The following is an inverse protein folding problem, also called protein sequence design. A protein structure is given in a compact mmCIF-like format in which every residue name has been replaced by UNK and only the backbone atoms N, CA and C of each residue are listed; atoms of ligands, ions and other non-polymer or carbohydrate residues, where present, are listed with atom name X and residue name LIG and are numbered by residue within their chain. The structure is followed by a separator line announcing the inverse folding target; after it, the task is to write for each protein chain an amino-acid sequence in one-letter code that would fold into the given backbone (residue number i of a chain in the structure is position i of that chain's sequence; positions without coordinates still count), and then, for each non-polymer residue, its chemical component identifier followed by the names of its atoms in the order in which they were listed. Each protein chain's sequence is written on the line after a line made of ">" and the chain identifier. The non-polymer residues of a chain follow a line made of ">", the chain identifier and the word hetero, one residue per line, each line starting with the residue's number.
data_IF_544998492413
#
_entry.id   IF_544998492413
#
_cell.length_a   1.000
_cell.length_b   1.000
_cell.length_c   1.000
_cell.angle_alpha   90.00
_cell.angle_beta   90.00
_cell.angle_gamma   90.00
#
_symmetry.space_group_name_H-M   'P 1'
#
loop_
_entity.id
_entity.type
_entity.pdbx_description
1 polymer ?
#
# COMPACT_ATOMS: atom_id res chain seq x y z
N UNK A 1 -29.59 22.44 29.75
CA UNK A 1 -29.36 21.49 29.70
C UNK A 1 -28.50 20.95 28.62
N UNK A 2 -27.10 20.71 28.38
CA UNK A 2 -26.34 20.32 27.13
C UNK A 2 -26.55 18.87 26.93
N UNK A 3 -27.45 18.59 25.49
CA UNK A 3 -27.37 17.11 25.60
C UNK A 3 -25.70 16.90 25.00
N UNK A 4 -24.92 16.14 25.59
CA UNK A 4 -24.05 15.04 25.02
C UNK A 4 -24.00 14.53 23.86
N UNK A 5 -24.09 14.87 22.49
CA UNK A 5 -23.99 13.33 21.28
C UNK A 5 -22.72 12.55 22.27
N UNK A 6 -22.80 11.52 22.75
CA UNK A 6 -22.14 10.49 22.52
C UNK A 6 -22.42 10.15 21.40
N UNK A 7 -21.44 10.29 20.40
CA UNK A 7 -21.51 9.58 18.54
C UNK A 7 -20.84 7.88 19.36
N UNK A 8 -21.79 7.19 19.59
CA UNK A 8 -21.24 5.97 20.22
C UNK A 8 -20.71 5.55 18.48
N UNK A 9 -19.09 5.18 19.38
CA UNK A 9 -18.62 3.78 17.51
C UNK A 9 -19.47 2.45 17.40
N UNK A 10 -19.84 3.13 16.24
CA UNK A 10 -20.73 1.94 15.70
C UNK A 10 -19.30 0.98 15.33
N UNK A 11 -19.84 0.00 15.78
CA UNK A 11 -18.90 -1.25 15.46
C UNK A 11 -19.15 -2.17 14.36
N UNK A 12 -18.93 -3.18 13.27
CA UNK A 12 -19.56 -3.35 12.78
C UNK A 12 -18.48 -4.76 12.34
N UNK A 13 -19.22 -5.57 11.83
CA UNK A 13 -18.64 -7.14 11.74
C UNK A 13 -17.78 -7.12 10.58
N UNK A 14 -16.28 -7.00 10.32
CA UNK A 14 -15.30 -7.17 9.36
C UNK A 14 -15.23 -8.10 8.12
N UNK A 15 -16.47 -8.52 7.38
CA UNK A 15 -15.86 -9.85 6.80
C UNK A 15 -14.32 -9.54 5.89
N UNK A 16 -14.43 -10.87 5.87
CA UNK A 16 -13.05 -11.20 5.07
C UNK A 16 -12.76 -10.63 3.72
N UNK A 17 -13.95 -10.21 2.79
CA UNK A 17 -14.13 -9.65 1.59
C UNK A 17 -14.20 -8.39 1.94
N UNK A 18 -14.76 -8.07 2.99
CA UNK A 18 -15.11 -6.23 3.38
C UNK A 18 -13.26 -5.34 3.85
N UNK A 19 -12.85 -6.38 4.45
CA UNK A 19 -11.49 -6.41 5.00
C UNK A 19 -10.76 -6.16 3.40
N UNK A 20 -10.55 -6.92 2.72
CA UNK A 20 -9.71 -7.26 1.08
C UNK A 20 -9.97 -6.16 0.56
N UNK A 21 -11.55 -5.72 0.21
CA UNK A 21 -12.03 -4.64 -0.16
C UNK A 21 -10.80 -3.03 0.35
N UNK A 22 -10.90 -3.05 1.79
CA UNK A 22 -10.34 -1.87 2.59
C UNK A 22 -8.96 -1.82 2.39
N UNK A 23 -7.98 -3.24 2.06
CA UNK A 23 -6.68 -3.08 1.98
C UNK A 23 -6.37 -3.03 0.80
N UNK A 24 -7.08 -3.52 -0.32
CA UNK A 24 -7.07 -3.12 -1.56
C UNK A 24 -6.83 -1.08 -2.33
N UNK A 25 -8.29 -0.50 -1.57
CA UNK A 25 -8.29 0.64 -1.55
C UNK A 25 -7.28 1.32 -1.07
N UNK A 26 -6.59 0.85 0.48
CA UNK A 26 -5.67 1.68 0.79
C UNK A 26 -3.93 1.26 -0.45
N UNK A 27 -4.16 0.17 -0.83
CA UNK A 27 -2.49 -0.09 -2.09
C UNK A 27 -3.17 0.72 -3.01
N UNK A 28 -4.01 1.04 -3.48
CA UNK A 28 -4.36 1.76 -4.63
C UNK A 28 -4.20 3.55 -3.90
N UNK A 29 -4.53 3.90 -2.96
CA UNK A 29 -3.97 5.38 -2.67
C UNK A 29 -2.36 5.34 -2.40
N UNK A 30 -2.14 4.45 -1.19
CA UNK A 30 -0.62 4.49 -1.08
C UNK A 30 0.02 4.60 -2.09
N UNK A 31 0.26 3.73 -3.28
CA UNK A 31 0.94 3.74 -4.21
C UNK A 31 1.17 4.84 -5.47
N UNK A 32 -0.10 5.53 -5.57
CA UNK A 32 -0.66 6.66 -6.05
C UNK A 32 0.18 7.55 -5.24
N UNK A 33 -0.30 7.67 -4.30
CA UNK A 33 0.96 8.97 -3.32
C UNK A 33 2.36 8.53 -2.94
N UNK A 34 2.71 7.33 -3.26
CA UNK A 34 4.06 7.37 -3.32
C UNK A 34 4.71 8.49 -4.88
N UNK A 35 4.07 7.15 -5.96
CA UNK A 35 4.18 8.10 -7.14
C UNK A 35 4.40 9.52 -7.59
N UNK A 36 3.18 9.99 -6.55
CA UNK A 36 3.20 11.64 -6.89
C UNK A 36 4.26 12.17 -5.93
N UNK A 37 4.68 11.51 -4.92
CA UNK A 37 5.59 12.19 -3.95
C UNK A 37 7.11 12.14 -4.07
N UNK A 38 7.33 11.12 -5.05
CA UNK A 38 8.63 11.15 -5.22
C UNK A 38 8.82 11.31 -6.53
N UNK A 39 8.06 12.06 -7.31
CA UNK A 39 8.23 12.83 -8.53
C UNK A 39 8.13 11.63 -9.83
N UNK A 40 7.82 10.24 -9.69
CA UNK A 40 8.14 9.10 -10.54
C UNK A 40 7.26 9.66 -11.85
N UNK A 41 6.36 10.36 -11.59
CA UNK A 41 5.50 11.17 -12.61
C UNK A 41 4.93 12.45 -13.02
N UNK A 42 4.89 13.02 -13.68
CA UNK A 42 4.56 14.63 -13.44
C UNK A 42 3.36 14.86 -12.59
N UNK A 43 4.00 15.96 -11.83
CA UNK A 43 2.59 16.65 -10.98
C UNK A 43 1.52 17.13 -11.89
N UNK A 44 1.42 17.48 -13.01
CA UNK A 44 -0.18 17.71 -13.60
C UNK A 44 -0.77 16.62 -14.16
N UNK A 45 -0.04 15.23 -14.01
CA UNK A 45 -0.91 13.65 -13.83
C UNK A 45 -1.56 13.61 -12.96
N UNK A 46 -1.61 13.83 -12.02
CA UNK A 46 -2.62 14.13 -10.64
C UNK A 46 -3.61 14.98 -10.12
N UNK A 47 -4.44 14.56 -9.78
CA UNK A 47 -4.99 16.13 -8.85
C UNK A 47 -5.66 14.99 -7.65
N UNK A 48 -6.34 16.35 -6.85
CA UNK A 48 -6.41 15.61 -5.50
C UNK A 48 -7.74 15.20 -5.42
N UNK A 49 -8.00 14.32 -4.53
CA UNK A 49 -9.20 13.60 -3.84
C UNK A 49 -9.15 13.86 -2.69
N UNK A 50 -10.09 14.18 -1.60
CA UNK A 50 -10.58 13.87 -0.78
C UNK A 50 -11.40 11.87 0.01
N UNK A 51 -10.55 11.83 0.47
CA UNK A 51 -10.82 10.37 1.10
C UNK A 51 -9.96 10.09 2.41
N UNK A 52 -10.36 9.13 3.57
CA UNK A 52 -10.48 9.11 4.60
C UNK A 52 -9.88 10.35 5.93
N UNK A 53 -11.13 11.49 5.43
CA UNK A 53 -10.94 12.88 5.59
C UNK A 53 -9.58 13.62 5.39
N UNK A 54 -8.55 13.49 4.29
CA UNK A 54 -7.54 13.56 3.64
C UNK A 54 -7.60 14.32 2.66
N UNK A 55 -6.58 14.82 2.26
CA UNK A 55 -6.83 15.00 0.61
C UNK A 55 -5.43 14.30 -0.09
N UNK A 56 -5.49 13.30 -0.75
CA UNK A 56 -4.32 12.60 -1.40
C UNK A 56 -4.49 12.87 -2.76
N UNK A 57 -3.08 12.43 -3.85
CA UNK A 57 -2.73 12.32 -5.22
C UNK A 57 -3.28 11.19 -6.03
N UNK A 58 -3.84 11.16 -6.63
CA UNK A 58 -4.47 10.14 -7.58
C UNK A 58 -4.24 10.79 -9.10
N UNK A 59 -4.10 9.62 -9.46
CA UNK A 59 -3.38 9.59 -11.45
C UNK A 59 -4.71 10.44 -12.12
N UNK A 60 -4.34 11.06 -13.15
CA UNK A 60 -5.85 11.41 -14.02
C UNK A 60 -4.90 10.31 -15.73
N UNK A 61 -3.87 9.62 -15.65
CA UNK A 61 -3.29 9.58 -16.87
C UNK A 61 -4.24 7.64 -16.92
N UNK A 62 -4.70 7.77 -17.80
CA UNK A 62 -5.19 6.50 -18.11
C UNK A 62 -4.51 4.87 -18.29
N UNK A 63 -3.33 5.25 -18.50
CA UNK A 63 -2.64 3.97 -18.43
C UNK A 63 -2.01 3.86 -17.26
N UNK A 64 -1.72 4.61 -16.67
CA UNK A 64 -1.27 3.88 -14.82
C UNK A 64 -2.68 3.60 -14.40
N UNK A 65 -3.26 4.12 -14.57
CA UNK A 65 -4.65 3.77 -13.78
C UNK A 65 -5.49 2.68 -14.42
N UNK A 66 -5.24 1.99 -15.65
CA UNK A 66 -5.19 0.72 -15.96
C UNK A 66 -4.28 0.03 -15.25
N UNK A 67 -3.23 0.06 -15.51
CA UNK A 67 -2.11 -1.08 -15.01
C UNK A 67 -2.40 -1.19 -13.52
N UNK A 68 -2.11 0.01 -12.69
CA UNK A 68 -2.72 0.14 -11.49
C UNK A 68 -3.87 -0.73 -10.71
N UNK A 69 -5.45 -0.66 -11.55
CA UNK A 69 -6.45 -1.57 -11.87
C UNK A 69 -6.16 -3.01 -12.34
N UNK A 70 -5.77 -3.22 -13.06
CA UNK A 70 -5.05 -5.05 -13.49
C UNK A 70 -4.52 -5.23 -12.16
N UNK A 71 -3.26 -4.69 -11.53
CA UNK A 71 -2.92 -5.31 -10.64
C UNK A 71 -3.68 -5.80 -9.17
N UNK A 72 -4.33 -4.37 -9.14
CA UNK A 72 -4.84 -4.53 -7.69
C UNK A 72 -6.00 -5.16 -7.61
N UNK A 73 -6.77 -5.37 -8.82
CA UNK A 73 -7.99 -6.69 -8.73
C UNK A 73 -7.20 -8.16 -8.65
N UNK A 74 -6.44 -8.08 -8.88
CA UNK A 74 -5.34 -9.72 -8.71
C UNK A 74 -4.97 -9.55 -7.39
N UNK A 75 -4.49 -8.33 -6.96
CA UNK A 75 -4.07 -8.32 -5.74
C UNK A 75 -5.19 -8.50 -4.81
N UNK A 76 -6.41 -8.03 -4.79
CA UNK A 76 -7.57 -8.45 -4.26
C UNK A 76 -8.08 -9.31 -3.63
N UNK A 77 -8.29 -10.59 -5.22
CA UNK A 77 -8.82 -11.94 -5.47
C UNK A 77 -7.18 -12.78 -4.18
N UNK A 78 -5.85 -12.72 -4.04
CA UNK A 78 -4.95 -13.03 -3.21
C UNK A 78 -5.39 -12.44 -1.78
N UNK A 79 -6.35 -11.34 -1.42
CA UNK A 79 -6.50 -10.68 -0.28
C UNK A 79 -7.80 -11.85 0.09
N UNK A 80 -8.44 -11.93 -0.96
CA UNK A 80 -10.17 -12.61 -0.38
C UNK A 80 -9.75 -14.63 -0.10
N UNK A 81 -8.77 -14.71 -0.89
CA UNK A 81 -8.07 -16.07 -0.84
C UNK A 81 -7.86 -16.06 0.82
N UNK A 82 -7.07 -15.30 1.27
CA UNK A 82 -5.70 -14.84 2.21
C UNK A 82 -4.53 -15.53 1.91
N UNK A 83 -3.84 -15.55 0.57
CA UNK A 83 -2.80 -15.90 -0.02
C UNK A 83 -1.91 -14.92 -0.09
N UNK A 84 -2.23 -13.52 -0.08
CA UNK A 84 -1.25 -12.40 0.13
C UNK A 84 -0.29 -12.75 1.23
N UNK A 85 1.06 -12.22 0.64
CA UNK A 85 1.69 -12.00 1.97
C UNK A 85 2.52 -10.81 1.99
N UNK A 86 2.69 -9.87 1.01
CA UNK A 86 3.40 -8.99 0.95
C UNK A 86 3.31 -8.24 -0.86
N UNK A 87 2.86 -7.27 -0.92
CA UNK A 87 3.10 -5.51 -1.79
C UNK A 87 4.27 -5.40 -2.17
N UNK A 88 4.97 -5.03 -2.99
CA UNK A 88 6.08 -4.34 -3.17
C UNK A 88 6.37 -3.10 -4.23
N UNK A 89 6.38 -2.17 -3.93
CA UNK A 89 6.27 -1.10 -4.95
C UNK A 89 8.00 -0.88 -5.48
N UNK A 90 8.38 -1.17 -6.28
CA UNK A 90 10.10 -1.12 -6.37
C UNK A 90 10.14 0.57 -7.59
N UNK A 91 10.86 1.41 -6.99
CA UNK A 91 11.49 2.50 -8.12
C UNK A 91 12.75 2.07 -8.13
N UNK A 92 13.04 2.20 -9.63
CA UNK A 92 14.41 2.14 -9.78
C UNK A 92 14.78 2.99 -10.67
N UNK A 93 15.88 3.37 -10.95
CA UNK A 93 16.54 4.42 -12.37
C UNK A 93 16.77 3.74 -13.46
N UNK A 94 15.59 4.62 -14.56
CA UNK A 94 14.99 4.13 -15.84
C UNK A 94 16.37 3.86 -16.73
N UNK A 95 17.77 4.29 -16.57
CA UNK A 95 18.71 4.05 -17.11
C UNK A 95 19.85 3.19 -17.00
N UNK A 96 19.79 2.93 -15.61
CA UNK A 96 21.06 2.26 -15.30
C UNK A 96 20.05 0.43 -14.74
N UNK A 97 19.19 0.42 -14.18
CA UNK A 97 18.22 -0.60 -13.37
C UNK A 97 18.49 -0.51 -12.15
N UNK A 98 19.32 0.62 -11.42
CA UNK A 98 19.27 0.09 -10.22
C UNK A 98 18.06 0.54 -9.44
N UNK A 99 18.16 -0.59 -8.03
CA UNK A 99 16.90 -0.37 -7.15
C UNK A 99 17.28 0.80 -6.19
N UNK A 100 16.42 2.06 -6.09
CA UNK A 100 16.85 3.11 -5.64
C UNK A 100 15.92 3.22 -4.44
N UNK A 101 14.66 3.13 -4.18
CA UNK A 101 13.77 2.77 -3.50
C UNK A 101 12.67 1.60 -3.39
N UNK A 102 12.48 0.91 -2.32
CA UNK A 102 12.01 -0.47 -1.93
C UNK A 102 10.50 -0.28 -1.25
N UNK A 103 9.39 -0.16 -1.66
CA UNK A 103 8.03 0.39 -1.04
C UNK A 103 7.48 -1.25 -0.55
N UNK A 104 7.45 -1.67 0.53
CA UNK A 104 6.79 -2.89 0.97
C UNK A 104 5.66 -2.85 2.35
N UNK A 105 4.61 -3.07 1.69
CA UNK A 105 3.40 -3.39 2.68
C UNK A 105 2.92 -5.56 2.65
N UNK A 106 3.82 -5.40 3.88
CA UNK A 106 3.85 -6.63 4.43
C UNK A 106 2.31 -7.09 4.98
N UNK A 107 1.72 -7.85 4.58
CA UNK A 107 0.32 -8.33 5.09
C UNK A 107 0.08 -9.67 5.62
N UNK A 108 0.15 -9.49 7.05
CA UNK A 108 -0.28 -10.82 7.80
C UNK A 108 -2.36 -10.81 8.03
N UNK A 109 -2.32 -11.73 7.59
CA UNK A 109 -3.68 -12.55 7.57
C UNK A 109 -3.83 -13.37 8.22
N UNK A 110 -5.72 -13.11 8.99
CA UNK A 110 -5.87 -14.15 10.17
C UNK A 110 -6.49 -15.07 9.70
N UNK A 111 -5.81 -16.56 9.47
CA UNK A 111 -5.94 -17.94 9.37
C UNK A 111 -7.83 -18.13 9.58
N UNK A 112 -7.66 -18.36 10.62
CA UNK A 112 -9.22 -18.42 11.18
C UNK A 112 -10.56 -17.75 10.97
N UNK A 113 -10.44 -16.44 10.46
CA UNK A 113 -11.22 -15.82 9.50
C UNK A 113 -11.46 -16.18 8.50
N UNK A 114 -9.88 -16.72 7.50
CA UNK A 114 -10.29 -17.71 6.05
C UNK A 114 -11.09 -18.84 6.71
N UNK A 115 -10.64 -19.58 7.17
CA UNK A 115 -11.12 -21.05 7.54
C UNK A 115 -12.86 -20.92 7.80
N UNK A 116 -13.76 -19.78 7.62
CA UNK A 116 -14.82 -19.11 8.20
C UNK A 116 -15.43 -19.34 9.68
N UNK A 117 -13.94 -18.90 10.44
CA UNK A 117 -14.15 -18.79 12.10
C UNK A 117 -14.98 -17.38 12.10
N UNK A 118 -14.70 -17.13 13.44
CA UNK A 118 -16.67 -15.59 13.68
C UNK A 118 -15.48 -14.49 12.85
N UNK A 119 -15.93 -13.77 13.03
CA UNK A 119 -15.62 -12.48 11.97
C UNK A 119 -15.82 -11.23 12.88
N UNK A 120 -14.20 -10.64 12.81
CA UNK A 120 -14.07 -9.69 14.33
C UNK A 120 -14.66 -8.43 13.93
N UNK A 121 -15.39 -7.65 14.93
CA UNK A 121 -15.40 -6.27 15.21
C UNK A 121 -14.03 -5.39 15.16
N UNK A 122 -14.93 -4.30 14.36
CA UNK A 122 -13.95 -3.02 14.63
C UNK A 122 -14.79 -1.91 14.12
N UNK A 123 -14.56 -0.93 14.59
CA UNK A 123 -15.03 0.34 13.76
C UNK A 123 -14.68 0.96 12.79
N UNK A 124 -15.53 1.03 11.79
CA UNK A 124 -14.66 1.41 10.45
C UNK A 124 -14.09 3.14 10.67
N UNK A 125 -13.99 3.64 11.41
CA UNK A 125 -13.70 4.86 11.70
C UNK A 125 -12.69 4.83 12.18
N UNK A 126 -12.36 3.90 13.09
CA UNK A 126 -10.92 3.71 13.65
C UNK A 126 -9.78 3.20 12.57
N UNK A 127 -10.56 2.34 11.60
CA UNK A 127 -9.43 1.60 10.46
C UNK A 127 -9.54 2.87 9.45
N UNK A 128 -10.43 3.71 8.91
CA UNK A 128 -9.98 5.01 8.48
C UNK A 128 -9.16 5.90 8.63
N UNK A 129 -8.79 6.18 10.26
CA UNK A 129 -8.31 7.03 11.02
C UNK A 129 -6.69 6.43 11.09
N UNK A 130 -6.60 4.89 11.55
CA UNK A 130 -5.19 4.00 11.14
C UNK A 130 -4.62 4.37 9.59
N UNK A 131 -5.28 4.12 8.48
CA UNK A 131 -5.22 4.43 7.29
C UNK A 131 -4.57 5.76 6.79
N UNK A 132 -5.11 6.95 7.69
CA UNK A 132 -4.73 8.47 7.13
C UNK A 132 -3.68 8.71 7.91
N UNK A 133 -3.44 7.98 9.23
CA UNK A 133 -2.49 8.22 9.75
C UNK A 133 -1.24 7.90 8.86
N UNK A 134 -1.42 6.36 8.59
CA UNK A 134 -0.06 5.72 7.32
C UNK A 134 -0.30 6.85 5.98
N UNK A 135 -0.96 6.88 5.62
CA UNK A 135 -0.94 7.73 3.84
C UNK A 135 -0.32 9.44 4.84
N UNK A 136 -0.42 9.62 5.64
CA UNK A 136 0.37 11.41 6.23
C UNK A 136 1.64 10.51 6.29
N UNK A 137 2.44 10.06 6.82
CA UNK A 137 3.57 9.45 7.17
C UNK A 137 4.14 9.09 5.51
N UNK A 138 3.65 8.49 4.94
CA UNK A 138 3.83 8.42 3.68
C UNK A 138 4.27 10.08 2.36
N UNK A 139 3.53 10.60 2.62
CA UNK A 139 3.79 11.99 2.07
C UNK A 139 4.95 13.03 3.29
N UNK A 140 4.67 12.31 4.40
CA UNK A 140 6.05 13.05 4.81
C UNK A 140 7.35 12.46 4.75
N UNK A 141 7.39 11.18 4.41
CA UNK A 141 8.69 10.70 3.56
C UNK A 141 9.50 11.21 2.77
N UNK A 142 8.95 12.24 2.41
CA UNK A 142 10.04 12.63 1.06
C UNK A 142 11.32 13.38 2.40
N UNK A 143 10.50 13.92 3.17
CA UNK A 143 11.44 15.33 4.20
C UNK A 143 12.70 13.95 4.70
N UNK A 144 12.55 12.89 4.42
CA UNK A 144 14.02 12.09 5.35
C UNK A 144 14.59 11.07 3.78
N UNK A 145 13.67 10.95 3.08
CA UNK A 145 14.14 10.23 1.89
C UNK A 145 15.41 10.70 0.98
N UNK A 146 16.46 10.14 0.37
CA UNK A 146 17.54 11.30 -0.36
C UNK A 146 16.31 11.15 -1.90
N UNK A 147 17.10 12.52 -2.61
CA UNK A 147 16.47 12.99 -3.44
C UNK A 147 16.78 11.86 -4.77
N UNK A 148 15.53 12.06 -5.58
CA UNK A 148 15.78 11.49 -6.44
C UNK A 148 15.92 12.41 -7.67
N UNK A 149 16.48 12.23 -8.83
CA UNK A 149 17.37 13.34 -9.35
C UNK A 149 17.70 12.50 -11.06
N UNK A 150 16.94 11.52 -10.70
CA UNK A 150 17.35 10.97 -12.18
C UNK A 150 15.55 10.41 -12.41
N UNK A 151 15.49 10.11 -13.92
CA UNK A 151 14.78 9.52 -14.23
C UNK A 151 14.23 8.56 -13.67
N UNK A 152 12.86 8.29 -13.24
CA UNK A 152 12.45 6.63 -12.46
C UNK A 152 12.03 5.89 -13.15
N UNK A 153 11.52 4.23 -13.11
CA UNK A 153 10.60 3.06 -13.56
C UNK A 153 10.25 2.85 -12.26
N UNK A 154 9.15 1.82 -12.45
CA UNK A 154 8.28 1.41 -10.97
C UNK A 154 8.08 -0.42 -11.52
N UNK A 155 8.31 -0.84 -10.75
CA UNK A 155 7.63 -2.34 -10.85
C UNK A 155 6.92 -3.00 -9.56
N UNK A 156 6.15 -3.49 -9.48
CA UNK A 156 5.32 -3.75 -8.39
C UNK A 156 5.39 -5.17 -8.69
N UNK A 157 5.83 -5.94 -7.28
CA UNK A 157 5.86 -7.03 -6.82
C UNK A 157 5.09 -7.82 -6.12
N UNK A 158 4.63 -8.74 -5.74
CA UNK A 158 3.57 -9.60 -5.22
C UNK A 158 4.09 -11.15 -4.87
N UNK A 159 3.93 -11.14 -3.37
CA UNK A 159 4.14 -12.15 -2.86
C UNK A 159 3.38 -12.99 -2.22
N UNK A 160 3.34 -14.33 -2.37
CA UNK A 160 2.03 -14.97 -2.23
C UNK A 160 2.46 -16.13 -1.37
N UNK A 161 1.56 -16.67 -1.43
CA UNK A 161 1.96 -18.55 -0.30
C UNK A 161 1.00 -19.12 -1.82
N UNK A 162 1.97 -20.04 -1.88
CA UNK A 162 1.82 -21.19 -3.12
C UNK A 162 0.51 -20.93 -3.93
N UNK A 163 0.87 -20.39 -4.88
CA UNK A 163 -0.24 -20.00 -5.79
C UNK A 163 -0.23 -21.15 -7.21
N UNK A 164 -1.49 -22.17 -7.18
CA UNK A 164 -1.32 -23.10 -8.18
C UNK A 164 -1.54 -22.78 -9.47
N UNK A 165 -1.86 -21.78 -10.07
CA UNK A 165 -1.61 -21.08 -11.43
C UNK A 165 -1.17 -19.77 -11.25
N UNK A 166 -0.11 -19.01 -12.04
CA UNK A 166 0.30 -17.94 -12.19
C UNK A 166 -0.72 -17.39 -12.91
N UNK A 167 -1.18 -16.31 -12.65
CA UNK A 167 -2.33 -15.31 -14.02
C UNK A 167 -1.05 -15.14 -15.16
N UNK A 168 -1.75 -15.26 -16.05
CA UNK A 168 -1.35 -14.85 -17.75
C UNK A 168 -0.43 -13.74 -17.50
N UNK A 169 -1.09 -12.65 -16.90
CA UNK A 169 -0.69 -11.11 -16.76
C UNK A 169 0.79 -10.70 -15.40
N UNK A 170 1.08 -12.00 -15.09
CA UNK A 170 2.08 -12.03 -13.72
C UNK A 170 3.53 -13.19 -14.18
N UNK A 171 4.03 -13.09 -13.96
CA UNK A 171 5.51 -13.45 -14.21
C UNK A 171 6.51 -13.31 -12.85
N UNK A 172 6.84 -14.39 -12.80
CA UNK A 172 8.02 -14.65 -11.55
C UNK A 172 9.15 -13.62 -11.70
N UNK A 173 9.57 -12.81 -10.78
CA UNK A 173 10.54 -12.35 -10.53
C UNK A 173 11.34 -12.31 -9.61
N UNK A 174 12.55 -11.54 -9.60
CA UNK A 174 13.51 -11.87 -8.77
C UNK A 174 12.93 -10.77 -7.50
N UNK A 175 13.78 -10.65 -6.29
CA UNK A 175 12.84 -9.94 -4.66
C UNK A 175 13.26 -7.94 -5.22
N UNK A 176 14.56 -7.91 -6.10
CA UNK A 176 14.70 -6.40 -6.22
C UNK A 176 15.09 -5.84 -5.08
N UNK A 177 15.70 -6.41 -4.18
CA UNK A 177 16.42 -5.71 -3.23
C UNK A 177 17.71 -5.11 -2.67
N UNK A 178 18.06 -4.02 -2.27
CA UNK A 178 18.94 -3.12 -2.31
C UNK A 178 19.62 -3.64 -1.19
N UNK A 179 21.05 -3.08 -1.54
CA UNK A 179 22.05 -3.64 -1.20
C UNK A 179 22.43 -2.63 -0.01
N UNK A 180 22.78 -2.62 1.49
CA UNK A 180 23.66 -1.86 2.00
C UNK A 180 22.00 -0.65 2.30
N UNK A 181 20.64 -1.09 2.44
CA UNK A 181 19.98 -0.24 2.45
C UNK A 181 19.67 0.23 3.89
N UNK A 182 19.47 1.27 4.19
CA UNK A 182 18.49 1.85 5.22
C UNK A 182 16.80 1.78 5.19
N UNK A 183 16.38 1.20 6.07
CA UNK A 183 15.08 0.69 6.33
C UNK A 183 14.37 1.98 7.06
N UNK A 184 12.91 2.36 6.68
CA UNK A 184 12.73 3.13 8.24
C UNK A 184 10.83 2.12 7.80
N UNK A 185 10.42 2.09 9.35
CA UNK A 185 9.14 1.43 9.10
C UNK A 185 8.00 2.27 9.71
N UNK A 186 7.09 1.83 8.89
CA UNK A 186 5.76 2.92 9.22
C UNK A 186 5.18 2.77 10.27
N UNK A 187 3.67 3.24 10.10
CA UNK A 187 2.81 2.37 11.55
C UNK A 187 2.21 1.52 10.57
N UNK A 188 1.56 0.60 11.11
CA UNK A 188 0.58 -0.51 10.62
C UNK A 188 -1.08 0.12 11.07
N UNK A 189 -1.02 -0.62 10.29
CA UNK A 189 -2.99 -0.44 10.32
C UNK A 189 -4.00 -1.99 10.52
N UNK A 190 -4.66 -2.20 11.12
CA UNK A 190 -5.49 -3.84 10.91
C UNK A 190 -6.81 -3.56 11.29
N UNK A 191 -7.39 -4.26 10.06
CA UNK A 191 -9.03 -4.58 9.99
C UNK A 191 -9.47 -5.63 11.32
N UNK A 192 -8.58 -6.63 11.61
CA UNK A 192 -8.36 -7.55 12.83
C UNK A 192 -8.51 -8.91 11.78
N UNK A 193 -8.64 -8.79 10.38
CA UNK A 193 -8.60 -9.60 9.32
C UNK A 193 -7.50 -9.95 8.99
N UNK A 194 -7.16 -8.51 8.41
CA UNK A 194 -5.62 -8.06 7.63
C UNK A 194 -4.86 -7.15 8.43
N UNK A 195 -3.42 -7.56 8.51
CA UNK A 195 -2.89 -6.44 9.65
C UNK A 195 -1.75 -5.94 8.66
N UNK A 196 -1.61 -4.79 8.21
CA UNK A 196 -0.55 -4.20 6.94
C UNK A 196 0.44 -3.13 7.69
N UNK A 197 1.61 -3.80 7.61
CA UNK A 197 3.04 -3.20 8.08
C UNK A 197 3.07 -2.61 7.13
N UNK A 198 3.81 -0.94 6.82
CA UNK A 198 4.37 -0.36 5.44
C UNK A 198 5.52 0.36 6.03
N UNK A 199 6.64 -0.61 4.96
CA UNK A 199 7.76 0.16 4.92
C UNK A 199 8.47 0.33 3.98
N UNK A 200 10.06 1.71 4.31
CA UNK A 200 10.65 1.66 2.84
C UNK A 200 12.18 1.41 3.12
N UNK A 201 12.61 0.58 2.13
CA UNK A 201 14.24 0.35 1.94
C UNK A 201 14.81 1.17 1.38
N UNK A 202 15.19 2.01 1.47
CA UNK A 202 16.40 3.39 0.49
C UNK A 202 17.85 3.05 0.36
N UNK A 203 18.07 3.27 -0.65
CA UNK A 203 19.74 3.54 -0.52
C UNK A 203 20.33 4.48 0.21
N UNK A 204 20.90 4.81 1.31
CA UNK A 204 21.35 6.35 1.96
C UNK A 204 22.38 6.58 1.13
N UNK A 205 22.85 7.99 0.78
CA UNK A 205 23.87 8.55 0.36
C UNK A 205 24.97 8.01 1.10
N UNK A 206 26.24 7.79 0.47
CA UNK A 206 27.36 7.62 1.13
C UNK A 206 27.87 9.09 1.60
N UNK A 207 27.88 8.97 2.73
CA UNK A 207 28.14 10.77 3.79
C UNK A 207 29.66 10.38 3.23
N UNK A 208 30.19 11.50 2.58
CA UNK A 208 31.71 11.84 1.77
C UNK A 208 32.00 12.29 3.24
#
# INVERSE_FOLDING_TARGET
>A
MSMQCQTQLQRSTITLKGSAQIVSQYFEYAVQSILYQRGVYPSEDFKQKKEYGIMLWVSSDDSLNKYLSTVLSQTKDWLESGKLRQLVLVITDANTSEVLERWTFDVETNKEVVAGGKAPEKAESEIKGEIAGILRQICASVSFLPLLDTRCSIDILVYTDNVDEVPAEWEDSDARNIKNAEVVSLRAFSTKVHNVKTMVAYKAEDVL
#
